data_IF_778768955668
#
_entry.id   IF_778768955668
#
_cell.length_a   1.000
_cell.length_b   1.000
_cell.length_c   1.000
_cell.angle_alpha   90.00
_cell.angle_beta   90.00
_cell.angle_gamma   90.00
#
_symmetry.space_group_name_H-M   'P 1'
#
loop_
_entity.id
_entity.type
_entity.pdbx_description
1 polymer ?
#
# COMPACT_ATOMS: atom_id res chain seq x y z
N UNK A 1 6.57 -21.51 -35.11
CA UNK A 1 5.71 -21.66 -34.20
C UNK A 1 5.98 -22.90 -33.49
N UNK A 2 5.42 -23.80 -34.51
CA UNK A 2 5.27 -25.07 -34.31
C UNK A 2 6.14 -26.50 -33.39
N UNK A 3 7.53 -25.46 -34.40
CA UNK A 3 8.94 -25.89 -33.93
C UNK A 3 9.18 -25.80 -31.96
N UNK A 4 8.29 -24.65 -31.42
CA UNK A 4 8.71 -24.44 -30.15
C UNK A 4 7.76 -25.16 -29.56
N UNK A 5 6.95 -25.39 -29.44
CA UNK A 5 5.69 -26.77 -28.75
C UNK A 5 6.10 -28.22 -28.86
N UNK A 6 6.98 -28.54 -29.74
CA UNK A 6 7.30 -29.64 -29.83
C UNK A 6 8.78 -29.97 -28.83
N UNK A 7 9.65 -28.72 -29.11
CA UNK A 7 10.84 -28.78 -27.90
C UNK A 7 10.45 -27.97 -26.45
N UNK A 8 9.65 -27.49 -25.92
CA UNK A 8 9.10 -27.20 -25.10
C UNK A 8 8.18 -28.33 -24.11
N UNK A 9 7.53 -29.05 -24.79
CA UNK A 9 6.23 -29.77 -24.26
C UNK A 9 5.23 -29.26 -23.91
N UNK A 10 5.22 -27.96 -23.47
CA UNK A 10 4.62 -27.30 -23.13
C UNK A 10 3.00 -27.30 -24.19
N UNK A 11 1.45 -26.80 -23.78
CA UNK A 11 0.67 -26.24 -24.93
C UNK A 11 1.14 -25.19 -25.13
N UNK A 12 0.79 -24.78 -26.40
CA UNK A 12 0.66 -23.56 -26.83
C UNK A 12 0.23 -22.42 -26.43
N UNK A 13 -1.13 -22.24 -25.54
CA UNK A 13 -1.65 -21.08 -24.93
C UNK A 13 -0.83 -21.13 -23.29
N UNK A 14 -0.20 -22.32 -23.07
CA UNK A 14 1.06 -21.59 -21.69
C UNK A 14 2.26 -21.08 -22.32
N UNK A 15 2.71 -21.58 -23.41
CA UNK A 15 3.96 -20.06 -23.87
C UNK A 15 3.18 -19.20 -24.12
N UNK A 16 2.21 -18.25 -24.74
CA UNK A 16 1.68 -17.35 -24.79
C UNK A 16 1.35 -16.51 -23.94
N UNK A 17 0.40 -17.01 -22.94
CA UNK A 17 0.35 -16.72 -21.28
C UNK A 17 2.03 -16.12 -20.90
N UNK A 18 3.22 -17.62 -20.72
CA UNK A 18 3.80 -16.79 -20.04
C UNK A 18 4.97 -15.43 -20.91
N UNK A 19 5.20 -15.69 -22.46
CA UNK A 19 5.39 -14.44 -23.17
C UNK A 19 4.29 -13.07 -22.78
N UNK A 20 3.24 -13.08 -22.72
CA UNK A 20 2.35 -12.00 -22.17
C UNK A 20 2.64 -11.83 -20.61
N UNK A 21 2.92 -13.01 -20.07
CA UNK A 21 3.22 -12.73 -18.44
C UNK A 21 4.64 -11.60 -18.82
N UNK A 22 5.79 -12.04 -19.52
CA UNK A 22 6.79 -11.45 -19.40
C UNK A 22 7.21 -10.38 -20.00
N UNK A 23 5.90 -9.70 -21.00
CA UNK A 23 5.84 -8.64 -21.63
C UNK A 23 5.08 -7.37 -20.58
N UNK A 24 4.02 -7.86 -20.32
CA UNK A 24 3.24 -7.18 -19.36
C UNK A 24 4.35 -6.74 -18.09
N UNK A 25 5.18 -7.63 -17.37
CA UNK A 25 6.13 -7.32 -16.22
C UNK A 25 7.24 -6.51 -17.15
N UNK A 26 7.74 -6.13 -18.25
CA UNK A 26 8.70 -5.32 -18.73
C UNK A 26 8.08 -3.99 -19.06
N UNK A 27 6.92 -4.33 -19.36
CA UNK A 27 6.31 -2.80 -19.38
C UNK A 27 5.28 -2.09 -18.46
N UNK A 28 5.26 -2.98 -17.22
CA UNK A 28 5.09 -2.16 -15.96
C UNK A 28 6.70 -1.17 -15.36
N UNK A 29 6.65 0.19 -16.03
CA UNK A 29 7.14 1.05 -15.29
C UNK A 29 5.96 1.45 -14.03
N UNK A 30 6.85 0.37 -12.97
CA UNK A 30 6.11 0.44 -11.85
C UNK A 30 5.75 1.68 -11.11
N UNK A 31 4.19 1.72 -11.42
CA UNK A 31 3.76 3.56 -10.88
C UNK A 31 4.41 3.13 -9.01
N UNK A 32 5.30 4.08 -9.22
CA UNK A 32 5.98 4.76 -7.86
C UNK A 32 4.74 4.89 -6.92
N UNK A 33 4.61 4.11 -5.94
CA UNK A 33 3.35 3.76 -4.85
C UNK A 33 3.71 5.16 -4.02
N UNK A 34 2.72 5.91 -3.73
CA UNK A 34 3.21 7.46 -2.71
C UNK A 34 3.28 7.46 -1.44
N UNK A 35 4.73 7.35 -1.36
CA UNK A 35 5.61 7.57 -0.22
C UNK A 35 4.22 7.97 0.74
N UNK A 36 4.29 7.43 2.25
CA UNK A 36 2.86 7.63 3.08
C UNK A 36 3.93 8.75 3.66
N UNK A 37 3.27 10.07 3.61
CA UNK A 37 3.63 11.27 4.12
C UNK A 37 3.07 11.69 5.17
N UNK A 38 3.51 11.52 6.85
CA UNK A 38 2.91 11.76 8.05
C UNK A 38 2.95 13.42 8.47
N UNK A 39 1.99 13.59 8.43
CA UNK A 39 1.15 15.10 8.36
C UNK A 39 1.01 15.36 9.98
N UNK A 40 1.86 16.33 10.32
CA UNK A 40 1.96 16.35 12.14
C UNK A 40 2.27 18.25 11.85
N UNK A 41 0.67 18.54 12.68
CA UNK A 41 0.80 19.66 13.04
C UNK A 41 0.50 19.88 14.39
N UNK A 42 1.39 21.22 14.80
CA UNK A 42 1.35 21.64 16.27
C UNK A 42 -0.18 21.80 16.24
N UNK A 43 -1.43 20.71 17.44
CA UNK A 43 -2.22 21.53 17.37
C UNK A 43 -2.52 22.24 18.90
N UNK A 44 -1.46 22.31 19.59
CA UNK A 44 -1.70 22.48 21.13
C UNK A 44 -2.11 21.53 22.37
N UNK A 45 -2.44 21.90 23.41
CA UNK A 45 -3.19 21.24 24.36
C UNK A 45 -4.16 21.94 24.69
N UNK A 46 -5.45 21.97 24.67
CA UNK A 46 -6.96 23.13 25.12
C UNK A 46 -6.92 22.99 26.55
N UNK A 47 -5.81 21.81 27.39
CA UNK A 47 -5.95 22.16 28.83
C UNK A 47 -4.62 22.22 29.31
N UNK A 48 -4.06 22.62 30.53
CA UNK A 48 -2.87 22.83 30.91
C UNK A 48 -2.60 21.44 31.76
N UNK A 49 -1.87 20.62 30.79
CA UNK A 49 -1.38 19.09 31.23
C UNK A 49 -0.94 18.86 32.41
N UNK A 50 -0.51 19.91 33.46
CA UNK A 50 0.45 19.90 34.20
C UNK A 50 -1.26 20.14 35.27
N UNK A 51 -1.96 19.95 35.28
CA UNK A 51 -3.35 20.29 36.01
C UNK A 51 -3.66 19.12 35.95
N UNK A 52 -3.95 17.75 36.54
CA UNK A 52 -4.40 16.37 36.87
C UNK A 52 -6.21 16.56 36.57
N UNK A 53 -6.39 17.51 37.18
CA UNK A 53 -8.24 17.74 37.73
C UNK A 53 -8.65 18.45 36.26
N UNK A 54 -7.95 18.97 35.79
CA UNK A 54 -8.32 19.67 34.60
C UNK A 54 -7.93 18.82 33.28
N UNK A 55 -6.90 17.83 33.09
CA UNK A 55 -6.99 16.42 32.75
C UNK A 55 -8.39 15.63 32.51
N UNK A 56 -8.31 15.13 34.01
CA UNK A 56 -9.81 13.91 34.38
C UNK A 56 -11.04 14.93 34.04
N UNK A 57 -11.04 16.01 34.37
CA UNK A 57 -12.69 16.60 33.76
C UNK A 57 -12.79 16.81 32.51
N UNK A 58 -11.98 16.44 31.17
CA UNK A 58 -11.96 16.44 29.89
C UNK A 58 -12.45 15.31 29.36
N UNK A 59 -11.77 14.21 30.34
CA UNK A 59 -12.23 12.53 29.91
C UNK A 59 -13.41 12.13 30.06
N UNK A 60 -13.27 12.43 31.45
CA UNK A 60 -14.83 12.36 31.54
C UNK A 60 -16.28 13.24 31.07
N UNK A 61 -15.70 14.21 30.72
CA UNK A 61 -16.71 14.75 30.09
C UNK A 61 -16.77 14.17 28.22
N UNK A 62 -15.51 13.58 27.83
CA UNK A 62 -16.19 12.35 26.56
C UNK A 62 -16.43 11.08 26.34
N UNK A 63 -17.06 10.57 27.98
CA UNK A 63 -17.50 9.24 28.19
C UNK A 63 -19.03 9.24 28.08
N UNK A 64 -19.25 10.54 27.81
CA UNK A 64 -21.20 11.07 27.75
C UNK A 64 -21.57 11.22 26.56
#
# INVERSE_FOLDING_TARGET
MKKLQEKEGRSLGRIVSQLLAEALARRKNAPELPKLQWVSRPMHALVALSDKEAVYGVLDRSDE
#
